data_IF_525594024480
#
_entry.id   IF_525594024480
#
_cell.length_a   1.000
_cell.length_b   1.000
_cell.length_c   1.000
_cell.angle_alpha   90.00
_cell.angle_beta   90.00
_cell.angle_gamma   90.00
#
_symmetry.space_group_name_H-M   'P 1'
#
loop_
_entity.id
_entity.type
_entity.pdbx_description
1 polymer ?
#
# COMPACT_ATOMS: atom_id res chain seq x y z
N UNK A 1 -37.52 10.20 50.05
CA UNK A 1 -37.44 9.29 48.82
C UNK A 1 -36.12 8.21 49.37
N UNK A 2 -35.93 7.46 50.25
CA UNK A 2 -34.71 7.07 50.35
C UNK A 2 -35.03 5.49 49.46
N UNK A 3 -33.63 5.50 48.67
CA UNK A 3 -33.43 4.52 47.92
C UNK A 3 -33.31 3.47 48.43
N UNK A 4 -33.66 2.36 47.67
CA UNK A 4 -33.79 0.66 48.15
C UNK A 4 -32.24 0.27 48.01
N UNK A 5 -31.25 -0.46 48.14
CA UNK A 5 -29.99 -0.83 48.04
C UNK A 5 -30.47 -1.84 47.19
N UNK A 6 -30.14 -2.26 46.00
CA UNK A 6 -29.52 -3.42 44.93
C UNK A 6 -29.33 -4.22 45.59
N UNK A 7 -30.08 -5.77 45.41
CA UNK A 7 -29.41 -7.05 45.30
C UNK A 7 -28.48 -7.51 44.90
N UNK A 8 -27.60 -8.38 45.95
CA UNK A 8 -26.36 -8.82 45.42
C UNK A 8 -26.59 -9.89 44.27
N UNK A 9 -25.33 -9.74 43.33
CA UNK A 9 -25.22 -10.57 41.77
C UNK A 9 -24.78 -11.76 42.66
N UNK A 10 -25.13 -13.20 42.14
CA UNK A 10 -25.07 -14.45 42.77
C UNK A 10 -23.43 -14.62 41.43
N UNK A 11 -22.37 -14.99 42.30
CA UNK A 11 -21.21 -15.44 41.51
C UNK A 11 -21.05 -16.62 40.89
N UNK A 12 -20.64 -17.13 39.66
CA UNK A 12 -20.72 -18.25 38.65
C UNK A 12 -20.35 -19.14 39.55
N UNK A 13 -19.94 -20.55 39.25
CA UNK A 13 -19.34 -21.69 39.97
C UNK A 13 -18.36 -22.02 39.01
N UNK A 14 -16.92 -21.87 40.16
CA UNK A 14 -15.50 -22.38 39.40
C UNK A 14 -16.18 -23.34 38.41
N UNK A 15 -15.10 -23.46 36.95
CA UNK A 15 -15.28 -24.61 36.57
C UNK A 15 -13.81 -24.92 36.76
N UNK A 16 -14.03 -26.38 36.83
CA UNK A 16 -12.53 -27.70 37.44
C UNK A 16 -11.78 -27.88 35.87
N UNK A 17 -10.62 -27.89 36.03
CA UNK A 17 -9.27 -28.06 34.57
C UNK A 17 -9.73 -29.32 34.65
N UNK A 18 -10.16 -29.76 33.62
CA UNK A 18 -10.11 -31.18 32.20
C UNK A 18 -8.82 -31.62 32.06
N UNK A 19 -8.68 -32.74 32.71
CA UNK A 19 -7.14 -33.64 32.36
C UNK A 19 -7.11 -33.83 31.57
N UNK A 20 -5.38 -34.06 30.73
CA UNK A 20 -5.55 -34.41 29.29
C UNK A 20 -5.67 -36.07 29.16
N UNK A 21 -6.57 -36.20 27.99
CA UNK A 21 -6.49 -37.74 27.63
C UNK A 21 -5.55 -37.82 26.85
N UNK A 22 -4.76 -39.08 27.36
CA UNK A 22 -3.61 -39.54 26.38
C UNK A 22 -4.56 -40.60 25.43
N UNK A 23 -4.01 -39.60 24.25
CA UNK A 23 -4.31 -40.57 22.73
C UNK A 23 -2.99 -41.03 21.88
N UNK A 24 -2.82 -42.90 22.41
CA UNK A 24 -2.11 -43.60 22.29
C UNK A 24 -2.51 -43.79 20.34
N UNK A 25 -1.20 -43.33 19.48
CA UNK A 25 -1.66 -43.79 18.32
C UNK A 25 -0.61 -44.53 17.68
N UNK A 26 -0.48 -45.94 17.57
CA UNK A 26 0.28 -46.85 16.65
C UNK A 26 0.38 -46.98 14.58
N UNK A 27 1.44 -45.46 14.48
CA UNK A 27 1.67 -46.38 13.37
C UNK A 27 3.58 -45.89 13.22
N UNK A 28 3.77 -46.95 12.25
CA UNK A 28 4.88 -47.70 12.36
C UNK A 28 5.45 -46.24 11.46
N UNK A 29 6.80 -46.17 12.22
CA UNK A 29 7.71 -45.39 11.29
C UNK A 29 8.51 -45.61 10.02
N UNK A 30 7.97 -44.85 8.94
CA UNK A 30 8.76 -44.35 7.95
C UNK A 30 9.99 -44.05 7.75
N UNK A 31 10.93 -44.58 7.07
CA UNK A 31 12.12 -43.70 7.30
C UNK A 31 12.21 -42.43 6.10
N UNK A 32 12.20 -41.33 6.95
CA UNK A 32 12.26 -40.26 6.49
C UNK A 32 13.89 -40.36 5.98
N UNK A 33 13.90 -40.55 4.52
CA UNK A 33 14.78 -39.99 3.38
C UNK A 33 15.71 -38.38 3.80
N UNK A 34 16.55 -38.14 4.53
CA UNK A 34 17.55 -36.81 4.69
C UNK A 34 17.81 -36.08 2.90
N UNK A 35 16.61 -35.49 2.67
CA UNK A 35 17.01 -34.42 1.81
C UNK A 35 17.92 -33.66 2.04
N UNK A 36 19.54 -33.33 1.31
CA UNK A 36 20.33 -32.62 1.67
C UNK A 36 19.27 -30.99 1.30
N UNK A 37 19.63 -30.42 2.50
CA UNK A 37 19.24 -28.60 2.09
C UNK A 37 19.60 -28.14 0.90
N UNK A 38 18.91 -27.71 -0.63
CA UNK A 38 18.54 -27.38 -1.46
C UNK A 38 18.90 -25.78 -1.10
N UNK A 39 19.53 -24.86 -1.90
CA UNK A 39 19.64 -23.61 -1.90
C UNK A 39 18.07 -22.96 -1.26
N UNK A 40 18.04 -22.38 -0.62
CA UNK A 40 16.84 -21.79 0.06
C UNK A 40 16.87 -20.78 -1.01
N UNK A 41 15.86 -20.17 -2.08
CA UNK A 41 15.31 -19.27 -2.73
C UNK A 41 16.01 -18.09 -1.79
N UNK A 42 15.92 -17.32 -2.41
CA UNK A 42 16.05 -15.85 -1.49
C UNK A 42 15.41 -15.09 -1.15
N UNK A 43 14.23 -15.26 0.28
CA UNK A 43 12.85 -14.70 0.58
C UNK A 43 13.00 -13.53 0.16
N UNK A 44 14.34 -12.77 0.43
CA UNK A 44 14.28 -11.03 0.29
C UNK A 44 13.97 -10.66 -1.46
N UNK A 45 14.64 -12.09 -2.22
CA UNK A 45 14.43 -11.58 -3.60
C UNK A 45 13.32 -11.62 -4.05
N UNK A 46 12.12 -12.27 -3.86
CA UNK A 46 10.76 -12.89 -4.01
C UNK A 46 10.21 -11.66 -3.54
N UNK A 47 10.67 -10.65 -2.64
CA UNK A 47 10.03 -9.64 -2.14
C UNK A 47 10.39 -8.65 -1.86
N UNK A 48 11.30 -8.25 -2.55
CA UNK A 48 11.94 -6.94 -3.37
C UNK A 48 12.13 -6.93 -5.12
N UNK A 49 12.42 -7.92 -5.66
CA UNK A 49 12.24 -8.08 -6.96
C UNK A 49 10.81 -7.38 -7.91
N UNK A 50 10.05 -7.94 -7.87
CA UNK A 50 8.90 -7.06 -8.78
C UNK A 50 8.47 -5.62 -8.49
N UNK A 51 8.17 -5.79 -6.75
CA UNK A 51 8.04 -4.57 -6.69
C UNK A 51 8.82 -3.08 -6.66
N UNK A 52 10.04 -3.04 -6.64
CA UNK A 52 11.15 -2.28 -6.29
C UNK A 52 11.99 -2.51 -7.78
N UNK A 53 11.36 -3.62 -8.96
CA UNK A 53 11.54 -3.02 -10.29
C UNK A 53 10.27 -3.08 -10.94
N UNK A 54 9.11 -2.83 -10.51
CA UNK A 54 8.07 -2.45 -10.57
C UNK A 54 7.94 -0.86 -10.77
N UNK A 55 8.26 -0.60 -9.44
CA UNK A 55 8.30 1.34 -9.28
C UNK A 55 9.76 1.63 -9.18
N UNK A 56 10.77 1.24 -9.91
CA UNK A 56 12.19 1.64 -10.51
C UNK A 56 11.84 1.10 -12.08
N UNK A 57 11.27 0.66 -12.52
CA UNK A 57 10.69 0.62 -14.24
C UNK A 57 9.74 1.42 -14.43
N UNK A 58 8.69 2.46 -13.27
CA UNK A 58 7.68 3.98 -13.23
C UNK A 58 8.42 4.76 -12.94
N UNK A 59 9.91 4.96 -12.12
CA UNK A 59 10.20 5.60 -11.61
C UNK A 59 11.29 6.08 -12.27
N UNK A 60 12.17 5.30 -13.37
CA UNK A 60 13.15 5.23 -14.15
C UNK A 60 12.95 4.66 -15.57
N UNK A 61 12.57 5.51 -16.56
CA UNK A 61 12.46 5.39 -18.11
C UNK A 61 11.61 3.51 -18.15
N UNK A 62 10.53 4.44 -18.95
CA UNK A 62 9.40 3.50 -19.46
C UNK A 62 9.27 2.56 -20.16
N UNK A 63 11.47 2.39 -21.18
CA UNK A 63 11.65 1.36 -21.89
C UNK A 63 12.30 0.21 -21.22
N UNK A 64 11.92 0.17 -20.46
CA UNK A 64 12.75 -1.63 -19.60
C UNK A 64 11.38 -2.25 -19.23
N UNK A 65 9.91 -2.18 -20.19
CA UNK A 65 9.03 -2.79 -20.05
C UNK A 65 8.86 -3.44 -21.09
N UNK A 66 9.90 -3.61 -22.14
CA UNK A 66 9.71 -4.14 -23.63
C UNK A 66 9.35 -5.89 -23.58
N UNK A 67 9.93 -6.75 -22.44
CA UNK A 67 9.36 -7.84 -22.42
C UNK A 67 7.87 -7.75 -22.55
N UNK A 68 7.61 -9.01 -23.55
CA UNK A 68 6.04 -9.11 -23.79
C UNK A 68 5.44 -9.66 -22.33
N UNK A 69 4.57 -8.97 -21.95
CA UNK A 69 3.51 -9.51 -20.88
C UNK A 69 3.02 -10.04 -21.26
N UNK A 70 2.78 -11.23 -20.76
CA UNK A 70 1.61 -12.10 -20.71
C UNK A 70 0.12 -11.99 -19.94
N UNK A 71 -0.70 -11.14 -20.31
CA UNK A 71 -1.88 -10.57 -19.64
C UNK A 71 -2.34 -11.77 -18.88
N UNK A 72 -2.84 -12.80 -19.32
CA UNK A 72 -3.73 -14.03 -19.37
C UNK A 72 -2.71 -14.60 -17.78
N UNK A 73 -1.32 -14.40 -17.81
CA UNK A 73 -0.57 -14.76 -16.68
C UNK A 73 -0.76 -13.78 -15.54
N UNK A 74 -0.50 -12.57 -15.86
CA UNK A 74 -1.17 -11.27 -14.76
C UNK A 74 -1.92 -11.31 -14.17
N UNK A 75 -3.24 -11.83 -14.78
CA UNK A 75 -4.40 -11.98 -14.19
C UNK A 75 -4.32 -12.89 -13.45
N UNK A 76 -4.20 -14.20 -13.59
CA UNK A 76 -3.82 -15.58 -12.72
C UNK A 76 -3.37 -15.57 -11.77
N UNK A 77 -1.90 -14.75 -11.93
CA UNK A 77 -1.36 -13.89 -10.64
C UNK A 77 -2.36 -12.97 -9.51
N UNK A 78 -3.12 -12.29 -10.02
CA UNK A 78 -3.97 -11.04 -9.54
C UNK A 78 -4.99 -12.11 -8.83
N UNK A 79 -5.84 -12.90 -9.21
CA UNK A 79 -7.41 -13.34 -8.90
C UNK A 79 -6.84 -14.30 -7.92
N UNK A 80 -6.67 -14.40 -7.17
CA UNK A 80 -6.71 -15.73 -5.75
C UNK A 80 -7.92 -16.53 -5.85
N UNK A 81 -7.94 -17.91 -5.07
CA UNK A 81 -9.07 -18.72 -5.61
C UNK A 81 -10.65 -18.16 -5.30
N UNK A 82 -10.94 -17.56 -4.40
CA UNK A 82 -12.09 -16.72 -3.85
C UNK A 82 -12.62 -16.19 -5.16
N UNK A 83 -11.68 -15.19 -5.52
CA UNK A 83 -11.81 -14.28 -6.98
C UNK A 83 -12.38 -14.90 -8.05
N UNK A 84 -11.19 -16.32 -8.41
CA UNK A 84 -11.74 -16.73 -9.38
C UNK A 84 -13.50 -17.41 -9.08
N UNK A 85 -13.55 -18.11 -8.48
CA UNK A 85 -15.05 -18.38 -8.22
C UNK A 85 -16.01 -17.75 -8.27
N UNK A 86 -15.68 -16.40 -7.74
CA UNK A 86 -16.49 -15.42 -7.64
C UNK A 86 -16.79 -14.83 -9.09
N UNK A 87 -15.60 -14.64 -9.79
CA UNK A 87 -15.87 -14.35 -11.08
C UNK A 87 -16.50 -15.09 -11.95
N UNK A 88 -16.16 -16.26 -11.71
CA UNK A 88 -16.47 -17.78 -12.62
C UNK A 88 -18.36 -17.93 -12.41
N UNK A 89 -18.63 -17.49 -11.12
CA UNK A 89 -20.24 -17.24 -10.92
C UNK A 89 -20.93 -16.05 -11.58
N UNK A 90 -20.43 -14.97 -11.55
CA UNK A 90 -21.00 -14.09 -12.08
C UNK A 90 -21.04 -13.95 -13.87
N UNK A 91 -19.82 -14.42 -14.16
CA UNK A 91 -19.95 -14.79 -15.95
C UNK A 91 -20.78 -15.86 -16.32
N UNK A 92 -21.40 -17.00 -15.25
CA UNK A 92 -21.97 -17.74 -15.69
C UNK A 92 -23.86 -17.03 -15.79
N UNK A 93 -23.99 -15.71 -15.00
CA UNK A 93 -25.03 -15.02 -14.85
C UNK A 93 -25.26 -13.77 -16.02
N UNK A 94 -23.83 -13.95 -16.73
CA UNK A 94 -23.84 -12.75 -17.55
C UNK A 94 -24.80 -12.39 -18.51
N UNK A 95 -25.45 -12.46 -19.04
CA UNK A 95 -25.97 -11.99 -20.18
C UNK A 95 -27.56 -11.94 -19.52
N UNK A 96 -27.84 -11.64 -18.14
CA UNK A 96 -29.45 -12.16 -17.94
C UNK A 96 -30.16 -10.54 -17.05
N UNK A 97 -28.88 -9.96 -16.80
CA UNK A 97 -29.20 -8.99 -16.18
C UNK A 97 -28.56 -6.95 -16.26
N UNK A 98 -29.13 -6.75 -17.43
CA UNK A 98 -27.82 -5.22 -18.08
C UNK A 98 -29.12 -4.30 -17.44
N UNK A 99 -28.12 -3.85 -16.63
CA UNK A 99 -28.58 -2.80 -16.06
C UNK A 99 -29.36 -1.32 -17.37
N UNK A 100 -30.23 -1.32 -16.69
CA UNK A 100 -31.46 -0.17 -17.57
C UNK A 100 -30.71 1.20 -17.09
N UNK A 101 -30.03 2.05 -18.34
CA UNK A 101 -29.27 3.22 -18.28
C UNK A 101 -29.98 4.49 -19.16
N UNK A 102 -29.89 5.64 -18.78
CA UNK A 102 -30.49 6.87 -19.89
C UNK A 102 -29.56 6.54 -21.10
N UNK A 103 -29.43 7.13 -22.23
CA UNK A 103 -29.31 7.54 -23.19
C UNK A 103 -27.79 8.41 -22.20
N UNK A 104 -26.77 8.04 -23.10
CA UNK A 104 -25.43 8.93 -22.72
C UNK A 104 -24.53 9.15 -24.29
N UNK A 105 -24.40 10.17 -24.46
CA UNK A 105 -23.18 11.11 -25.47
C UNK A 105 -21.83 10.59 -25.23
N UNK A 106 -21.10 9.74 -25.58
CA UNK A 106 -19.61 9.53 -25.99
C UNK A 106 -18.51 10.58 -25.25
N UNK A 107 -19.25 11.67 -26.35
CA UNK A 107 -17.97 12.69 -25.99
C UNK A 107 -18.26 12.96 -24.61
N UNK A 108 -19.58 13.47 -24.12
CA UNK A 108 -20.12 13.46 -23.00
C UNK A 108 -19.08 12.78 -21.61
N UNK A 109 -18.67 11.69 -22.16
CA UNK A 109 -18.83 10.36 -21.13
C UNK A 109 -17.05 11.00 -21.24
N UNK A 110 -16.38 11.18 -22.20
CA UNK A 110 -15.00 11.41 -21.99
C UNK A 110 -14.63 12.52 -21.65
N UNK A 111 -15.37 13.53 -21.56
CA UNK A 111 -15.38 14.52 -20.92
C UNK A 111 -15.48 14.71 -19.40
N UNK A 112 -16.39 14.34 -19.21
CA UNK A 112 -16.09 13.82 -17.62
C UNK A 112 -14.89 13.09 -17.08
N UNK A 113 -14.92 12.04 -17.78
CA UNK A 113 -13.88 11.02 -17.07
C UNK A 113 -12.63 12.20 -16.64
N UNK A 114 -12.28 12.99 -18.03
CA UNK A 114 -10.72 14.09 -18.42
C UNK A 114 -10.74 14.87 -17.31
N UNK A 115 -12.07 15.74 -17.08
CA UNK A 115 -12.18 17.00 -15.64
C UNK A 115 -12.48 16.31 -14.22
N UNK A 116 -12.87 14.95 -14.53
CA UNK A 116 -12.53 14.32 -12.72
C UNK A 116 -11.08 13.92 -12.82
N UNK A 117 -10.22 13.34 -13.51
CA UNK A 117 -8.80 13.16 -13.68
C UNK A 117 -8.10 14.16 -13.16
N UNK A 118 -8.76 15.82 -14.02
CA UNK A 118 -7.58 16.64 -13.89
C UNK A 118 -7.76 17.48 -12.33
N UNK A 119 -8.99 16.97 -11.90
CA UNK A 119 -9.32 17.48 -10.79
C UNK A 119 -8.71 16.40 -9.32
N UNK A 120 -8.39 15.12 -9.78
CA UNK A 120 -7.41 14.17 -8.50
C UNK A 120 -6.49 14.49 -8.75
N UNK A 121 -5.51 15.04 -10.11
CA UNK A 121 -4.68 14.94 -10.11
C UNK A 121 -3.67 16.53 -9.31
N UNK A 122 -4.80 17.50 -9.81
CA UNK A 122 -4.77 19.17 -9.20
C UNK A 122 -4.61 19.09 -7.36
N UNK A 123 -5.38 18.24 -7.12
CA UNK A 123 -5.71 17.76 -5.58
C UNK A 123 -4.27 16.83 -5.30
N UNK A 124 -3.83 16.07 -5.75
CA UNK A 124 -2.52 15.55 -5.48
C UNK A 124 -1.79 16.49 -5.20
N UNK A 125 -1.18 17.15 -6.52
CA UNK A 125 -0.33 18.23 -6.81
C UNK A 125 0.05 19.34 -5.82
N UNK A 126 -1.47 19.84 -5.33
CA UNK A 126 -1.50 20.56 -4.01
C UNK A 126 -0.85 20.31 -2.85
N UNK A 127 -1.45 19.11 -2.58
CA UNK A 127 -1.31 18.29 -1.36
C UNK A 127 0.51 17.87 -1.25
N UNK A 128 0.98 17.64 -2.33
CA UNK A 128 2.84 17.54 -2.43
C UNK A 128 3.23 18.34 -2.32
N UNK A 129 3.03 19.34 -3.22
CA UNK A 129 3.66 20.72 -2.92
C UNK A 129 3.47 21.65 -1.38
N UNK A 130 2.37 20.70 -1.03
CA UNK A 130 2.03 21.56 0.88
C UNK A 130 2.55 20.81 1.42
N UNK A 131 3.16 19.50 1.12
CA UNK A 131 3.54 18.23 2.07
C UNK A 131 4.21 19.02 3.69
N UNK A 132 5.21 19.80 2.92
CA UNK A 132 6.05 20.68 4.40
C UNK A 132 5.29 21.87 5.03
N UNK A 133 4.64 22.39 4.68
CA UNK A 133 3.62 22.88 5.88
C UNK A 133 3.35 22.47 6.85
N UNK A 134 3.16 23.70 7.67
CA UNK A 134 2.95 23.38 9.32
C UNK A 134 2.06 22.71 9.93
N UNK A 135 1.10 22.23 8.87
CA UNK A 135 -0.09 22.23 9.12
C UNK A 135 -0.09 19.83 8.97
N UNK A 136 0.88 19.65 8.09
CA UNK A 136 1.42 18.05 8.52
C UNK A 136 1.83 17.58 9.38
N UNK A 137 2.65 18.49 10.31
CA UNK A 137 3.52 18.20 11.45
C UNK A 137 4.58 17.19 11.44
N UNK A 138 5.34 17.95 10.09
CA UNK A 138 6.81 17.26 9.86
C UNK A 138 7.81 17.36 11.06
N UNK A 139 8.50 16.15 11.53
CA UNK A 139 9.14 16.71 12.33
C UNK A 139 10.72 17.93 11.73
N UNK A 140 10.76 18.85 12.53
CA UNK A 140 11.55 19.54 11.74
C UNK A 140 12.91 18.88 12.33
N UNK A 141 14.34 19.57 11.19
CA UNK A 141 15.40 18.90 11.55
C UNK A 141 15.66 19.55 13.08
N UNK A 142 15.57 19.76 13.86
CA UNK A 142 15.53 20.17 15.48
C UNK A 142 14.90 19.01 16.13
N UNK A 143 13.54 19.08 16.13
CA UNK A 143 13.32 17.98 16.73
C UNK A 143 13.21 16.37 16.55
N UNK A 144 13.20 16.40 15.22
CA UNK A 144 14.43 15.04 14.50
C UNK A 144 15.78 14.63 15.84
N UNK A 145 16.59 15.70 15.21
CA UNK A 145 17.85 15.57 16.14
C UNK A 145 17.59 15.37 17.75
N UNK A 146 16.60 16.18 18.80
CA UNK A 146 16.18 15.89 19.71
C UNK A 146 15.84 14.33 20.23
N UNK A 147 15.37 13.65 19.21
CA UNK A 147 14.24 12.91 19.32
C UNK A 147 15.58 11.69 19.02
N UNK A 148 16.53 11.74 18.36
CA UNK A 148 17.91 10.75 17.89
C UNK A 148 18.30 10.67 19.40
N UNK A 149 18.77 12.24 19.60
CA UNK A 149 19.39 12.10 21.00
C UNK A 149 18.74 11.57 22.12
N UNK A 150 17.43 11.57 22.57
CA UNK A 150 16.53 11.02 23.84
C UNK A 150 16.56 9.38 23.47
N UNK A 151 16.72 8.97 22.15
CA UNK A 151 16.37 7.62 21.90
C UNK A 151 17.66 6.53 21.99
N UNK A 152 19.12 7.69 22.43
CA UNK A 152 20.07 7.21 22.82
C UNK A 152 20.93 6.78 21.58
N UNK A 153 20.33 7.35 19.97
CA UNK A 153 20.84 6.67 18.68
C UNK A 153 22.06 7.60 18.44
N UNK A 154 22.28 8.75 19.07
CA UNK A 154 23.43 9.86 18.74
C UNK A 154 23.63 10.13 20.50
N UNK A 155 24.71 9.37 20.61
CA UNK A 155 25.25 9.53 21.91
C UNK A 155 25.76 11.06 22.48
N UNK A 156 25.96 11.70 23.22
CA UNK A 156 26.60 12.47 23.93
C UNK A 156 28.10 12.08 23.27
N UNK A 157 29.37 12.70 23.33
CA UNK A 157 30.66 12.61 23.33
C UNK A 157 31.05 11.09 23.37
N UNK A 158 31.14 10.09 22.69
CA UNK A 158 30.84 9.02 23.16
C UNK A 158 32.01 8.19 22.25
N UNK A 159 33.76 8.26 22.49
CA UNK A 159 34.66 7.75 21.73
C UNK A 159 34.42 6.44 21.36
N UNK A 160 33.69 5.94 19.99
CA UNK A 160 33.95 4.30 19.37
C UNK A 160 33.15 4.55 18.01
N UNK A 161 33.48 3.60 17.23
CA UNK A 161 32.92 3.19 16.31
C UNK A 161 31.21 3.16 16.31
N UNK A 162 30.51 3.44 15.81
CA UNK A 162 29.19 3.30 15.16
C UNK A 162 28.64 1.95 14.71
N UNK A 163 28.08 0.89 15.46
CA UNK A 163 27.95 -0.49 14.95
C UNK A 163 27.08 -0.55 13.86
N UNK A 164 27.14 -1.57 13.29
CA UNK A 164 26.94 -2.11 11.78
C UNK A 164 25.74 -2.38 11.61
N UNK A 165 24.87 -2.36 12.77
CA UNK A 165 23.56 -3.05 12.51
C UNK A 165 22.72 -2.69 13.40
N UNK A 166 21.44 -1.59 13.16
CA UNK A 166 20.14 -0.58 13.45
C UNK A 166 19.90 -1.05 15.04
N UNK A 167 20.59 -0.35 15.99
CA UNK A 167 20.02 -0.81 17.17
C UNK A 167 18.35 -0.73 17.49
N UNK A 168 18.32 -1.57 18.70
CA UNK A 168 16.63 -1.54 19.17
C UNK A 168 16.42 0.11 19.57
N UNK A 169 16.89 0.97 19.92
CA UNK A 169 16.99 2.27 19.99
C UNK A 169 16.54 2.89 18.73
N UNK A 170 17.41 3.22 17.63
CA UNK A 170 17.39 3.40 16.36
C UNK A 170 16.22 2.83 15.46
N UNK A 171 15.42 1.67 15.37
CA UNK A 171 14.20 1.17 15.05
C UNK A 171 13.22 2.04 15.73
N UNK A 172 12.96 2.36 16.77
CA UNK A 172 12.04 2.63 17.63
C UNK A 172 12.14 4.12 17.27
N UNK A 173 13.08 5.30 17.27
CA UNK A 173 13.17 6.33 16.44
C UNK A 173 13.22 6.37 14.95
N UNK A 174 13.54 5.87 14.51
CA UNK A 174 13.00 5.79 12.94
C UNK A 174 11.21 5.55 13.04
N UNK A 175 10.75 5.17 13.45
CA UNK A 175 9.68 4.76 13.57
C UNK A 175 8.68 6.17 13.99
N UNK A 176 9.11 6.98 14.87
CA UNK A 176 8.46 7.64 15.40
C UNK A 176 8.83 9.18 14.49
N UNK A 177 10.09 8.83 13.96
CA UNK A 177 10.23 9.88 12.52
C UNK A 177 9.28 9.70 11.53
N UNK A 178 9.05 8.79 11.23
CA UNK A 178 8.82 8.22 9.91
C UNK A 178 6.92 8.30 10.06
N UNK A 179 6.36 8.11 11.13
CA UNK A 179 5.10 8.27 11.36
C UNK A 179 4.35 9.31 10.63
N UNK A 180 4.60 10.60 11.06
CA UNK A 180 4.13 11.76 10.63
C UNK A 180 4.03 11.39 8.66
N UNK A 181 5.37 11.07 8.10
CA UNK A 181 5.02 11.34 7.22
C UNK A 181 4.32 9.95 6.24
N UNK A 182 4.72 9.11 6.70
CA UNK A 182 3.94 7.61 6.72
C UNK A 182 2.27 7.89 6.48
N UNK A 183 1.43 8.63 8.31
CA UNK A 183 0.24 9.44 7.94
C UNK A 183 -0.18 10.03 6.66
N UNK A 184 0.53 11.20 6.66
CA UNK A 184 0.72 11.83 5.41
C UNK A 184 0.44 10.94 3.75
N UNK A 185 1.34 10.04 3.49
CA UNK A 185 1.20 9.25 2.32
C UNK A 185 -0.06 8.45 2.26
N UNK A 186 -0.12 7.67 3.45
CA UNK A 186 -1.55 7.06 3.38
C UNK A 186 -2.69 8.02 3.63
N UNK A 187 -3.13 8.53 3.77
CA UNK A 187 -4.08 9.67 4.30
C UNK A 187 -4.29 10.11 2.68
N UNK A 188 -3.22 10.49 1.68
CA UNK A 188 -3.10 10.97 0.48
C UNK A 188 -3.51 9.95 -0.72
N UNK A 189 -3.13 8.71 -0.40
CA UNK A 189 -3.21 7.38 -1.13
C UNK A 189 -4.38 7.27 -1.06
N UNK A 190 -4.83 6.96 -0.15
CA UNK A 190 -6.49 6.75 0.35
C UNK A 190 -7.69 7.93 -0.45
N UNK A 191 -7.20 8.95 -0.29
CA UNK A 191 -8.39 10.15 -0.26
C UNK A 191 -7.94 10.11 -2.51
N UNK A 192 -6.58 9.86 -2.82
CA UNK A 192 -7.21 9.77 -4.21
C UNK A 192 -7.60 8.43 -4.66
N UNK A 193 -7.69 7.60 -4.19
CA UNK A 193 -8.20 5.73 -4.72
C UNK A 193 -9.83 6.01 -4.37
N UNK A 194 -9.97 6.84 -3.31
CA UNK A 194 -11.54 7.20 -3.17
C UNK A 194 -12.04 8.07 -4.12
N UNK A 195 -11.56 8.68 -4.65
CA UNK A 195 -11.98 9.83 -5.57
C UNK A 195 -11.89 9.46 -7.05
N UNK A 196 -11.03 8.32 -6.89
CA UNK A 196 -11.03 7.38 -8.64
C UNK A 196 -12.05 6.64 -8.79
N UNK A 197 -12.32 5.70 -7.36
CA UNK A 197 -13.43 4.99 -7.20
C UNK A 197 -15.30 5.33 -7.37
N UNK A 198 -14.83 6.83 -6.59
CA UNK A 198 -16.49 7.86 -6.53
C UNK A 198 -16.76 8.24 -8.54
N UNK A 199 -15.81 8.72 -8.95
CA UNK A 199 -15.51 8.68 -10.50
C UNK A 199 -16.02 8.05 -11.04
N UNK A 200 -15.53 6.42 -10.66
CA UNK A 200 -15.90 5.62 -11.22
C UNK A 200 -17.39 4.92 -11.55
N UNK A 201 -17.88 5.06 -10.15
CA UNK A 201 -19.36 4.98 -9.87
C UNK A 201 -20.04 5.64 -10.41
N UNK A 202 -19.71 7.48 -10.24
CA UNK A 202 -20.19 8.19 -11.14
C UNK A 202 -20.65 7.73 -13.47
N UNK A 203 -19.13 7.50 -13.35
CA UNK A 203 -19.43 7.23 -14.79
C UNK A 203 -19.96 5.80 -15.45
N UNK A 204 -20.40 4.52 -14.07
CA UNK A 204 -21.08 3.51 -14.50
C UNK A 204 -22.49 3.51 -15.25
N UNK A 205 -23.38 4.29 -14.53
CA UNK A 205 -24.77 4.92 -14.96
C UNK A 205 -24.38 5.39 -16.52
N UNK A 206 -23.30 5.97 -16.47
CA UNK A 206 -23.08 6.89 -18.06
C UNK A 206 -23.05 5.72 -19.23
N UNK A 207 -21.74 5.08 -18.75
CA UNK A 207 -21.20 3.97 -19.58
C UNK A 207 -22.28 3.01 -20.15
N UNK A 208 -23.24 2.38 -19.45
CA UNK A 208 -24.03 1.76 -19.41
C UNK A 208 -25.24 2.23 -20.01
N UNK A 209 -24.87 3.52 -20.55
CA UNK A 209 -26.30 4.53 -21.29
C UNK A 209 -25.07 4.60 -22.99
N UNK A 210 -23.77 4.37 -23.13
CA UNK A 210 -23.97 4.00 -24.37
C UNK A 210 -24.15 3.20 -24.99
N UNK A 211 -24.87 1.87 -24.56
CA UNK A 211 -25.40 1.04 -24.92
C UNK A 211 -25.02 -0.56 -24.42
N UNK A 212 -25.78 -1.33 -25.15
CA UNK A 212 -25.35 -3.20 -24.30
C UNK A 212 -24.31 -3.43 -24.39
N UNK A 213 -23.57 -3.38 -25.54
CA UNK A 213 -21.96 -4.07 -25.01
C UNK A 213 -20.99 -3.27 -24.43
N UNK A 214 -21.10 -1.82 -23.99
CA UNK A 214 -20.86 -0.79 -23.13
C UNK A 214 -20.94 -1.47 -21.68
N UNK A 215 -22.57 -1.54 -21.53
CA UNK A 215 -23.07 -2.10 -20.20
C UNK A 215 -22.48 -3.27 -19.89
N UNK A 216 -22.19 -4.00 -20.99
CA UNK A 216 -21.46 -5.75 -21.06
C UNK A 216 -20.24 -5.38 -20.49
N UNK A 217 -19.24 -4.49 -20.97
CA UNK A 217 -17.69 -4.29 -20.89
C UNK A 217 -17.63 -3.77 -19.07
N UNK A 218 -18.74 -2.54 -18.70
CA UNK A 218 -18.90 -2.39 -17.12
C UNK A 218 -19.08 -3.22 -16.66
N UNK A 219 -19.80 -4.25 -16.27
CA UNK A 219 -19.98 -5.55 -16.20
C UNK A 219 -18.68 -6.59 -15.89
N UNK A 220 -18.05 -6.73 -16.65
CA UNK A 220 -16.59 -7.52 -17.21
C UNK A 220 -15.72 -6.92 -16.18
N UNK A 221 -15.31 -5.54 -16.44
CA UNK A 221 -14.87 -5.25 -15.62
C UNK A 221 -15.15 -4.98 -13.97
N UNK A 222 -16.21 -4.55 -13.96
CA UNK A 222 -16.88 -4.57 -11.99
C UNK A 222 -16.66 -6.57 -11.58
N UNK A 223 -16.77 -7.32 -12.43
CA UNK A 223 -16.56 -8.42 -11.76
C UNK A 223 -15.00 -9.03 -11.77
N UNK A 224 -14.26 -8.69 -12.79
CA UNK A 224 -12.24 -8.57 -12.67
C UNK A 224 -12.29 -7.44 -11.46
N UNK A 225 -12.58 -6.32 -11.12
CA UNK A 225 -12.24 -5.92 -9.85
C UNK A 225 -12.25 -6.28 -8.95
N UNK A 226 -13.61 -6.86 -8.40
CA UNK A 226 -14.15 -7.72 -7.58
C UNK A 226 -13.26 -9.05 -7.58
N UNK A 227 -12.73 -9.62 -8.04
CA UNK A 227 -11.69 -10.80 -8.27
C UNK A 227 -10.43 -10.87 -8.09
N UNK A 228 -10.10 -8.95 -8.14
CA UNK A 228 -8.96 -9.09 -7.63
C UNK A 228 -8.58 -8.00 -6.89
N UNK A 229 -9.53 -7.91 -6.21
CA UNK A 229 -9.81 -6.92 -4.92
C UNK A 229 -8.69 -7.21 -3.76
N UNK A 230 -8.96 -8.77 -3.37
CA UNK A 230 -8.03 -9.38 -2.17
C UNK A 230 -6.58 -9.27 -2.58
N UNK A 231 -5.91 -9.42 -3.80
CA UNK A 231 -4.64 -9.55 -3.99
C UNK A 231 -4.09 -7.77 -4.26
N UNK A 232 -4.95 -7.13 -4.40
CA UNK A 232 -4.65 -5.37 -5.17
C UNK A 232 -4.44 -5.18 -3.72
N UNK A 233 -5.22 -5.34 -2.78
CA UNK A 233 -5.47 -4.28 -1.19
C UNK A 233 -4.21 -5.33 -0.98
N UNK A 234 -4.04 -6.59 -0.73
CA UNK A 234 -2.37 -7.08 0.09
C UNK A 234 -1.47 -6.18 -0.96
N UNK A 235 -1.27 -5.78 -2.03
CA UNK A 235 -0.40 -5.15 -2.67
C UNK A 235 -0.21 -4.18 -2.16
N UNK A 236 -1.39 -2.74 -1.92
CA UNK A 236 -1.21 -1.94 -1.58
C UNK A 236 -1.14 -2.04 0.22
N UNK A 237 -0.79 -2.87 0.90
CA UNK A 237 -0.55 -2.37 2.35
C UNK A 237 0.33 -2.67 2.39
N UNK A 238 1.60 -3.26 1.28
CA UNK A 238 2.82 -3.15 1.32
C UNK A 238 3.59 -1.87 0.73
N UNK A 239 2.96 -0.97 0.49
CA UNK A 239 3.18 0.18 -0.13
C UNK A 239 3.92 0.86 0.88
N UNK A 240 3.27 1.17 2.46
CA UNK A 240 3.94 2.00 3.09
C UNK A 240 5.09 1.40 4.01
N UNK A 241 5.19 -0.03 4.11
CA UNK A 241 6.02 -0.46 4.65
C UNK A 241 7.19 -0.78 3.56
N UNK A 242 7.15 -0.42 2.27
CA UNK A 242 8.47 -0.39 1.48
C UNK A 242 8.65 0.75 1.61
N UNK A 243 8.48 2.05 1.88
CA UNK A 243 8.92 3.12 1.75
C UNK A 243 9.12 3.56 3.38
N UNK A 244 8.37 3.11 4.46
CA UNK A 244 9.19 2.95 5.53
C UNK A 244 11.00 2.22 5.79
N UNK A 245 11.07 1.25 5.38
CA UNK A 245 11.80 0.51 4.85
C UNK A 245 12.88 1.53 4.19
N UNK A 246 12.68 1.74 2.80
CA UNK A 246 13.83 2.61 2.45
C UNK A 246 13.71 3.90 3.23
N UNK A 247 13.44 4.66 4.36
CA UNK A 247 13.00 6.00 4.76
C UNK A 247 14.01 5.03 6.06
N UNK A 248 14.31 3.80 6.39
CA UNK A 248 14.44 3.30 7.55
C UNK A 248 16.13 3.22 7.13
N UNK A 249 16.13 2.90 6.02
CA UNK A 249 17.85 2.42 5.24
C UNK A 249 18.54 4.06 5.32
N UNK A 250 18.28 4.37 4.52
CA UNK A 250 18.36 6.22 4.33
C UNK A 250 19.33 7.16 5.47
N UNK A 251 17.83 7.12 6.38
CA UNK A 251 18.37 7.48 7.84
C UNK A 251 19.44 6.72 8.59
N UNK A 252 19.72 5.50 8.47
CA UNK A 252 20.75 4.84 9.10
C UNK A 252 21.88 4.56 8.46
N UNK A 253 22.18 5.11 7.08
CA UNK A 253 23.06 5.60 6.29
C UNK A 253 23.63 7.17 6.24
N UNK A 254 22.55 7.37 6.70
CA UNK A 254 22.34 9.05 7.33
C UNK A 254 23.26 9.71 8.59
N UNK A 255 23.00 8.85 9.75
CA UNK A 255 23.27 8.26 10.74
C UNK A 255 24.82 8.24 10.69
N UNK A 256 25.44 6.73 10.56
CA UNK A 256 26.80 6.49 10.09
C UNK A 256 27.16 7.36 9.36
N UNK A 257 26.88 7.81 8.32
CA UNK A 257 28.32 9.11 7.51
C UNK A 257 28.23 10.42 8.72
N UNK A 258 27.63 10.48 9.72
CA UNK A 258 27.91 11.35 11.30
C UNK A 258 29.20 11.70 11.48
N UNK A 259 29.86 12.39 11.87
CA UNK A 259 31.02 13.03 12.69
C UNK A 259 31.26 12.02 14.22
N UNK A 260 32.15 11.69 14.69
CA UNK A 260 31.54 11.24 15.90
C UNK A 260 31.04 12.48 16.69
N UNK A 261 31.55 13.67 16.96
CA UNK A 261 31.00 14.64 17.47
C UNK A 261 29.90 15.45 16.77
N UNK A 262 28.85 14.69 16.42
CA UNK A 262 28.15 15.28 15.61
C UNK A 262 27.28 16.20 16.38
N UNK A 263 26.30 17.58 15.58
CA UNK A 263 25.78 18.63 16.16
C UNK A 263 24.69 18.11 14.96
N UNK A 264 23.23 19.20 15.38
CA UNK A 264 22.07 19.23 14.65
C UNK A 264 22.61 19.79 13.25
N UNK A 265 23.64 20.82 13.03
CA UNK A 265 24.31 21.16 11.85
C UNK A 265 24.41 19.90 11.27
N UNK A 266 25.47 19.37 11.44
CA UNK A 266 25.82 18.12 10.68
C UNK A 266 24.60 17.21 10.09
N UNK A 267 23.53 17.18 10.45
CA UNK A 267 21.95 16.76 10.36
C UNK A 267 21.19 17.24 9.05
N UNK A 268 21.07 18.50 9.44
CA UNK A 268 20.53 19.53 8.64
C UNK A 268 20.15 19.57 7.11
N UNK A 269 21.38 19.10 6.44
CA UNK A 269 21.59 19.08 5.11
C UNK A 269 20.74 17.74 4.84
N UNK A 270 20.64 17.06 5.76
CA UNK A 270 19.55 15.64 4.88
C UNK A 270 17.87 16.53 5.07
N UNK A 271 17.59 17.58 6.19
CA UNK A 271 16.61 17.78 6.17
C UNK A 271 16.03 18.83 4.65
N UNK A 272 16.95 19.13 3.38
CA UNK A 272 16.76 19.52 2.59
C UNK A 272 16.07 18.84 1.55
N UNK A 273 15.36 19.37 0.15
CA UNK A 273 14.94 19.03 -0.62
C UNK A 273 15.82 17.91 -1.31
N UNK A 274 16.58 18.27 -1.34
CA UNK A 274 18.03 17.79 -2.16
C UNK A 274 18.62 16.60 -1.22
N UNK A 275 18.17 16.63 0.07
CA UNK A 275 18.83 15.32 1.30
C UNK A 275 17.91 14.44 0.97
N UNK A 276 18.66 13.14 1.94
CA UNK A 276 18.12 11.71 2.13
C UNK A 276 16.60 11.90 2.55
N UNK A 277 16.46 12.99 3.02
CA UNK A 277 14.47 12.90 3.50
C UNK A 277 13.58 13.33 2.70
N UNK A 278 14.54 14.28 1.66
CA UNK A 278 13.52 14.79 0.62
C UNK A 278 13.73 13.83 -0.54
N UNK A 279 14.51 12.69 -0.95
CA UNK A 279 14.50 12.02 -1.54
C UNK A 279 13.52 10.41 -1.27
N UNK A 280 13.76 10.40 0.11
CA UNK A 280 12.96 9.55 0.93
C UNK A 280 11.08 9.73 0.11
N UNK A 281 11.11 11.19 0.47
CA UNK A 281 10.00 11.46 0.24
C UNK A 281 9.56 11.70 -1.28
N UNK A 282 10.36 12.02 -1.62
CA UNK A 282 10.09 12.27 -3.73
C UNK A 282 9.55 10.70 -4.13
N UNK A 283 10.33 9.58 -3.42
CA UNK A 283 10.21 8.22 -3.27
C UNK A 283 8.73 7.85 -3.37
N UNK A 284 8.22 8.30 -2.11
CA UNK A 284 6.46 8.02 -1.50
C UNK A 284 6.18 8.48 -2.16
N UNK A 285 5.96 9.88 -2.63
CA UNK A 285 5.18 10.48 -3.40
C UNK A 285 5.27 9.84 -5.12
N UNK A 286 5.99 9.29 -5.70
CA UNK A 286 6.27 8.85 -6.76
C UNK A 286 5.62 7.67 -6.91
N UNK A 287 5.55 6.66 -5.68
CA UNK A 287 4.80 5.68 -5.26
C UNK A 287 3.80 5.71 -5.59
N UNK A 288 2.77 6.58 -4.71
CA UNK A 288 1.56 7.22 -4.67
C UNK A 288 0.60 7.70 -5.99
N UNK A 289 1.55 8.72 -6.91
CA UNK A 289 1.37 8.60 -8.47
C UNK A 289 1.50 7.75 -9.15
N UNK A 290 2.52 6.48 -9.10
CA UNK A 290 2.27 5.47 -9.65
C UNK A 290 0.87 4.68 -9.44
N UNK A 291 0.48 4.67 -8.63
CA UNK A 291 -0.70 3.97 -8.10
C UNK A 291 -1.93 4.26 -8.54
N UNK A 292 -1.91 5.76 -8.51
CA UNK A 292 -3.08 6.59 -8.75
C UNK A 292 -3.05 6.62 -10.37
N UNK A 293 -1.46 6.70 -10.97
CA UNK A 293 -1.81 6.45 -12.57
C UNK A 293 -2.49 5.11 -13.01
N UNK A 294 -1.70 4.34 -12.19
CA UNK A 294 -2.48 2.87 -12.79
C UNK A 294 -3.75 2.69 -12.86
N UNK A 295 -4.49 3.22 -11.49
CA UNK A 295 -5.89 2.78 -11.36
C UNK A 295 -6.66 4.37 -12.77
N UNK A 296 -5.91 5.30 -12.94
CA UNK A 296 -6.47 6.05 -13.34
C UNK A 296 -6.24 5.52 -14.84
N UNK A 297 -5.25 4.62 -15.51
CA UNK A 297 -5.15 4.44 -17.09
C UNK A 297 -5.92 2.90 -16.91
N UNK A 298 -6.28 2.37 -15.91
CA UNK A 298 -7.71 1.36 -15.90
C UNK A 298 -9.07 2.11 -16.63
N UNK A 299 -9.38 3.14 -15.94
CA UNK A 299 -10.40 3.70 -16.03
C UNK A 299 -10.93 4.30 -17.42
N UNK A 300 -9.26 5.27 -17.90
CA UNK A 300 -9.39 5.72 -19.33
C UNK A 300 -9.26 4.12 -20.21
N UNK A 301 -8.83 3.52 -19.91
CA UNK A 301 -9.37 2.21 -20.95
C UNK A 301 -10.39 1.97 -20.98
N UNK A 302 -11.46 1.61 -19.90
CA UNK A 302 -12.47 0.84 -19.71
C UNK A 302 -13.64 1.84 -20.49
N UNK A 303 -13.44 3.66 -20.79
CA UNK A 303 -13.90 4.29 -21.06
C UNK A 303 -14.10 4.58 -22.31
N UNK A 304 -13.32 4.65 -22.60
CA UNK A 304 -12.15 4.25 -24.63
C UNK A 304 -12.95 2.87 -25.26
N UNK A 305 -12.90 1.94 -24.32
CA UNK A 305 -13.59 0.47 -24.90
C UNK A 305 -14.91 0.47 -25.05
N UNK A 306 -15.37 1.23 -23.92
CA UNK A 306 -17.11 1.54 -23.92
C UNK A 306 -17.62 2.49 -24.97
N UNK A 307 -16.76 3.34 -25.55
CA UNK A 307 -17.19 4.42 -26.22
C UNK A 307 -16.84 3.96 -27.71
N UNK A 308 -16.21 2.76 -27.88
CA UNK A 308 -15.80 2.47 -28.90
C UNK A 308 -16.69 0.87 -29.57
N UNK A 309 -17.68 0.31 -28.16
CA UNK A 309 -18.47 -0.57 -28.78
C UNK A 309 -19.71 -0.49 -29.24
#
# INVERSE_FOLDING_TARGET
MRAEPAPPIPLSPAVAPRRPVAVGSPWPARPVARRAPGPEPDRRALLHGPITAAVAAYAVDATALDAPVDPARVLAELVDLRGGVALAERLARFDADLPHASPSDPAAVRAHLHAGLTEIEAQLDEAFDHAFRPRYRLPTVTRAWQLLVRAGVIDEPRPGPRTRKPSPALRAATRNLWAPFGEFLDTHLKRARFALRDLRGELDGRLCGLGPDAARLVQLDAALHEATRGTTEQWLRRVPQTIEQAFAEALFAAIRGLPALATVADFAPGFSPEGWLGAALGEGQALVRAVVHHERSRLEALVEAACSA
#
